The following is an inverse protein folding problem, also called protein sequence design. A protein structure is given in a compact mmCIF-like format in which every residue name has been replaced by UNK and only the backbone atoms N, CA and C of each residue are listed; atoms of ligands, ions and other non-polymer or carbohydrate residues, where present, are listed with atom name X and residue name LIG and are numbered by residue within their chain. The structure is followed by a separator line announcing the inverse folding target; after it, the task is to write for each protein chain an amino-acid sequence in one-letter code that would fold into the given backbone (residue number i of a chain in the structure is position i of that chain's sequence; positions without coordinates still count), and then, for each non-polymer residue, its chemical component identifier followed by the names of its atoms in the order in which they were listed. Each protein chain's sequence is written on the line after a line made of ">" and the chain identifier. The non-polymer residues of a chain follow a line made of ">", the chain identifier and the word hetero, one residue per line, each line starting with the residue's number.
data_IF_683221057176
#
_entry.id   IF_683221057176
#
_cell.length_a   1.000
_cell.length_b   1.000
_cell.length_c   1.000
_cell.angle_alpha   90.00
_cell.angle_beta   90.00
_cell.angle_gamma   90.00
#
_symmetry.space_group_name_H-M   'P 1'
#
loop_
_entity.id
_entity.type
_entity.pdbx_description
1 polymer ?
#
# COMPACT_ATOMS: atom_id res chain seq x y z
N UNK A 1 5.42 -10.23 -18.78
CA UNK A 1 6.26 -9.83 -17.28
C UNK A 1 5.05 -9.93 -16.42
N UNK A 2 5.25 -10.33 -15.38
CA UNK A 2 3.95 -10.54 -14.62
C UNK A 2 4.60 -9.22 -13.21
N UNK A 3 3.59 -8.58 -13.64
CA UNK A 3 3.72 -6.88 -13.11
C UNK A 3 3.38 -8.01 -11.26
N UNK A 4 4.60 -7.78 -10.39
CA UNK A 4 4.44 -8.25 -8.89
C UNK A 4 2.99 -7.12 -8.49
N UNK A 5 2.02 -7.86 -7.87
CA UNK A 5 0.76 -7.30 -7.63
C UNK A 5 0.93 -5.96 -6.96
N UNK A 6 1.29 -5.23 -7.17
CA UNK A 6 1.20 -3.55 -6.10
C UNK A 6 0.82 -3.38 -4.66
N UNK A 7 1.95 -3.94 -3.57
CA UNK A 7 1.31 -3.88 -2.60
C UNK A 7 0.59 -2.79 -1.97
N UNK A 8 -0.25 -2.91 -1.18
CA UNK A 8 -1.06 -1.94 -0.99
C UNK A 8 -0.56 -1.84 0.27
N UNK A 9 -0.41 -0.30 0.86
CA UNK A 9 -0.14 -0.13 2.62
C UNK A 9 -0.81 -0.54 3.27
N UNK A 10 -0.61 -1.11 4.52
CA UNK A 10 -1.07 -1.89 6.04
C UNK A 10 -2.55 -1.05 6.13
N UNK A 11 -2.61 0.49 5.96
CA UNK A 11 -3.79 0.99 6.35
C UNK A 11 -5.07 0.75 4.86
N UNK A 12 -4.53 1.02 3.60
CA UNK A 12 -5.21 0.36 2.85
C UNK A 12 -6.00 -0.68 2.48
N UNK A 13 -4.87 -2.03 3.16
CA UNK A 13 -5.29 -3.09 3.76
C UNK A 13 -6.21 -3.51 4.32
N UNK A 14 -6.23 -2.85 5.21
CA UNK A 14 -6.70 -3.17 7.24
C UNK A 14 -8.03 -2.30 6.73
N UNK A 15 -8.56 -1.45 5.85
CA UNK A 15 -9.62 -0.65 5.56
C UNK A 15 -10.47 -1.07 4.29
N UNK A 16 -9.71 -2.14 3.71
CA UNK A 16 -10.05 -2.37 2.10
C UNK A 16 -10.19 -1.56 0.93
N UNK A 17 -9.91 -0.42 1.06
CA UNK A 17 -10.39 0.77 0.38
C UNK A 17 -8.82 0.59 -1.32
N UNK A 18 -8.70 1.35 -1.88
CA UNK A 18 -7.94 1.42 -3.24
C UNK A 18 -6.67 2.18 -2.44
N UNK A 19 -5.55 1.09 -2.71
CA UNK A 19 -4.50 2.34 -2.79
C UNK A 19 -4.05 2.75 -3.87
N UNK A 20 -3.45 3.89 -3.92
CA UNK A 20 -3.25 4.66 -5.18
C UNK A 20 -2.14 5.66 -4.68
N UNK A 21 -1.67 5.74 -6.14
CA UNK A 21 -0.13 6.91 -5.65
C UNK A 21 -0.69 8.05 -5.54
N UNK A 22 -0.14 9.13 -4.82
CA UNK A 22 -0.06 10.10 -4.38
C UNK A 22 -0.20 11.52 -4.90
N UNK A 23 -1.10 12.16 -4.69
CA UNK A 23 -1.79 13.00 -6.43
C UNK A 23 -0.59 14.68 -6.54
N UNK A 24 0.18 14.82 -5.79
CA UNK A 24 0.86 16.19 -5.71
C UNK A 24 2.64 15.66 -6.14
N UNK A 25 2.47 14.20 -6.37
CA UNK A 25 4.25 14.41 -6.58
C UNK A 25 5.25 14.38 -5.88
N UNK A 26 4.57 14.31 -4.93
CA UNK A 26 5.19 14.21 -3.23
C UNK A 26 6.33 12.96 -3.56
N UNK A 27 7.18 13.32 -3.52
CA UNK A 27 8.51 12.20 -2.95
C UNK A 27 8.29 11.40 -2.12
N UNK A 28 7.44 11.55 -1.05
CA UNK A 28 6.78 10.81 0.34
C UNK A 28 6.19 9.59 -0.35
N UNK A 29 7.09 8.18 -0.45
CA UNK A 29 6.25 7.01 -0.21
C UNK A 29 5.01 6.54 0.21
N UNK A 30 4.04 7.50 0.16
CA UNK A 30 2.51 7.85 0.78
C UNK A 30 1.60 7.24 -0.20
N UNK A 31 0.50 6.72 -0.33
CA UNK A 31 -0.54 6.18 -0.69
C UNK A 31 -1.37 7.86 -0.97
N UNK A 32 -2.65 8.52 -2.06
CA UNK A 32 -3.23 9.06 -1.59
C UNK A 32 -4.25 9.26 -0.21
N UNK A 33 -4.71 8.07 -0.07
CA UNK A 33 -5.70 8.11 1.12
C UNK A 33 -5.23 8.38 2.57
N UNK A 34 -3.59 7.35 2.77
CA UNK A 34 -2.82 7.92 3.42
C UNK A 34 -2.29 9.77 3.40
N UNK A 35 -2.06 10.31 2.68
CA UNK A 35 -1.63 11.81 2.34
C UNK A 35 -3.00 12.55 2.61
N UNK A 36 -4.21 12.43 2.55
CA UNK A 36 -5.22 13.03 2.87
C UNK A 36 -5.92 13.19 4.29
N UNK A 37 -4.85 11.94 4.73
CA UNK A 37 -5.13 11.24 6.10
C UNK A 37 -4.69 11.77 7.18
N UNK A 38 -3.56 12.41 6.63
CA UNK A 38 -2.34 12.45 7.28
C UNK A 38 -1.69 11.60 7.76
N UNK A 39 -1.92 9.60 7.24
CA UNK A 39 -1.47 9.02 8.26
C UNK A 39 -0.50 8.53 7.46
N UNK A 40 0.26 7.55 8.57
CA UNK A 40 1.53 6.95 8.28
C UNK A 40 1.38 6.00 7.74
N UNK A 41 1.66 6.15 5.96
CA UNK A 41 1.79 5.25 5.18
C UNK A 41 3.17 3.97 4.83
N UNK A 42 2.61 2.84 5.86
CA UNK A 42 4.03 1.54 5.96
C UNK A 42 3.47 0.70 4.55
N UNK A 43 4.16 0.46 3.74
CA UNK A 43 3.99 -0.58 2.83
C UNK A 43 4.80 -2.13 3.36
N UNK A 44 3.75 -3.11 3.02
CA UNK A 44 4.86 -4.02 3.69
C UNK A 44 5.47 -4.77 3.02
N UNK A 45 6.86 -4.95 3.48
CA UNK A 45 8.05 -5.34 2.57
C UNK A 45 7.96 -6.78 1.69
N UNK A 46 6.79 -7.55 2.55
CA UNK A 46 6.67 -9.11 2.60
C UNK A 46 5.30 -9.13 2.15
N UNK A 47 4.78 -9.72 0.69
CA UNK A 47 3.45 -9.97 0.48
C UNK A 47 3.13 -11.82 1.15
N UNK A 48 2.90 -11.60 2.13
CA UNK A 48 2.26 -13.17 2.78
C UNK A 48 0.69 -13.69 1.87
N UNK A 49 0.61 -13.19 0.82
CA UNK A 49 -0.58 -13.70 0.56
C UNK A 49 -0.22 -15.15 -0.39
N UNK A 50 -0.64 -16.29 -0.45
CA UNK A 50 -0.58 -17.56 -0.61
C UNK A 50 0.29 -18.41 -0.22
N UNK A 51 0.92 -17.89 1.33
CA UNK A 51 1.46 -18.44 2.11
C UNK A 51 0.82 -19.20 2.49
N UNK A 52 0.52 -20.71 2.64
CA UNK A 52 0.17 -21.63 3.77
C UNK A 52 0.85 -22.02 4.49
N UNK A 53 0.73 -21.62 5.50
CA UNK A 53 1.82 -22.37 7.01
C UNK A 53 1.61 -23.58 6.94
N UNK A 54 2.57 -24.42 6.94
CA UNK A 54 2.55 -26.15 6.84
C UNK A 54 2.79 -26.57 8.62
#
# INVERSE_FOLDING_TARGET
>A
KKTPPLLACLFCRSKKIACGPPVDGSDGHTCNPCQRRNLECKYPAESRRGIKKK
#
